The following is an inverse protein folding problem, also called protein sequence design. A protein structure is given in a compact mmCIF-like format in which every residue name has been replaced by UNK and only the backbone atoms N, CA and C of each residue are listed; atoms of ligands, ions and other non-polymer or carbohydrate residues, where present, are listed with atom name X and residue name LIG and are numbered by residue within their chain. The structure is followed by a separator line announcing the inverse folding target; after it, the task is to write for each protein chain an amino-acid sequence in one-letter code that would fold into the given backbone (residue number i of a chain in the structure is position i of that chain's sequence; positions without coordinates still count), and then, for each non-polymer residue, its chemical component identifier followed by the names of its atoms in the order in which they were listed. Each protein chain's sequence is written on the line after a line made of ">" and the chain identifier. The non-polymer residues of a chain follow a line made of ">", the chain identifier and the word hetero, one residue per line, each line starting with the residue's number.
data_IF_298181055249
#
_entry.id   IF_298181055249
#
_cell.length_a   1.000
_cell.length_b   1.000
_cell.length_c   1.000
_cell.angle_alpha   90.00
_cell.angle_beta   90.00
_cell.angle_gamma   90.00
#
_symmetry.space_group_name_H-M   'P 1'
#
loop_
_entity.id
_entity.type
_entity.pdbx_description
1 polymer ?
#
# COMPACT_ATOMS: atom_id res chain seq x y z
N UNK A 1 -1.74 -8.49 -18.46
CA UNK A 1 -0.78 -7.48 -18.13
C UNK A 1 0.54 -6.92 -18.52
N UNK A 2 1.02 -7.79 -18.95
CA UNK A 2 2.68 -8.24 -19.05
C UNK A 2 3.03 -8.94 -20.84
N UNK A 3 1.81 -7.87 -21.33
CA UNK A 3 2.64 -8.14 -22.94
C UNK A 3 3.51 -6.93 -22.76
N UNK A 4 5.21 -7.19 -23.51
CA UNK A 4 5.89 -6.55 -23.91
C UNK A 4 5.54 -5.65 -24.87
N UNK A 5 4.31 -4.44 -25.26
CA UNK A 5 3.83 -3.59 -25.37
C UNK A 5 4.25 -2.38 -25.17
N UNK A 6 4.18 -2.05 -24.13
CA UNK A 6 4.74 -0.95 -23.53
C UNK A 6 5.83 -0.78 -22.55
N UNK A 7 7.05 -0.32 -23.16
CA UNK A 7 8.44 -0.14 -22.19
C UNK A 7 8.19 1.16 -21.23
N UNK A 8 7.06 1.74 -21.29
CA UNK A 8 6.56 3.28 -21.14
C UNK A 8 5.96 2.96 -19.68
N UNK A 9 5.32 1.88 -19.19
CA UNK A 9 5.02 1.47 -17.98
C UNK A 9 6.00 1.44 -17.52
N UNK A 10 6.73 0.10 -17.39
CA UNK A 10 8.33 -0.05 -16.96
C UNK A 10 8.73 0.45 -16.36
N UNK A 11 9.13 2.14 -17.88
CA UNK A 11 9.84 3.00 -17.24
C UNK A 11 9.49 3.91 -16.26
N UNK A 12 8.34 4.41 -16.24
CA UNK A 12 7.15 5.25 -15.66
C UNK A 12 7.38 4.41 -14.48
N UNK A 13 7.54 3.21 -13.79
CA UNK A 13 7.92 2.46 -12.41
C UNK A 13 9.02 2.46 -11.79
N UNK A 14 10.14 2.07 -12.78
CA UNK A 14 11.33 2.52 -12.66
C UNK A 14 11.81 3.40 -11.99
N UNK A 15 11.43 4.45 -13.02
CA UNK A 15 11.76 6.28 -12.66
C UNK A 15 11.16 6.63 -11.12
N UNK A 16 10.10 6.15 -11.35
CA UNK A 16 9.15 6.18 -9.74
C UNK A 16 9.92 5.73 -8.29
N UNK A 17 10.27 4.25 -8.32
CA UNK A 17 11.00 3.61 -7.53
C UNK A 17 12.50 4.61 -7.17
N UNK A 18 13.32 4.98 -8.63
CA UNK A 18 14.62 5.58 -8.46
C UNK A 18 14.06 7.13 -7.83
N UNK A 19 13.69 7.38 -8.23
CA UNK A 19 13.38 8.91 -7.54
C UNK A 19 12.85 9.09 -6.22
N UNK A 20 12.20 8.22 -6.23
CA UNK A 20 11.76 7.91 -4.22
C UNK A 20 12.80 7.61 -3.80
N UNK A 21 13.74 6.18 -4.36
CA UNK A 21 15.09 6.11 -3.83
C UNK A 21 15.82 7.51 -3.67
N UNK A 22 15.92 7.80 -4.75
CA UNK A 22 16.79 9.19 -4.56
C UNK A 22 16.16 10.35 -3.20
N UNK A 23 15.21 10.64 -3.42
CA UNK A 23 14.52 11.17 -2.62
C UNK A 23 14.91 10.82 -0.64
N UNK A 24 14.66 9.64 -0.60
CA UNK A 24 15.26 8.65 0.91
C UNK A 24 16.27 8.96 1.19
N UNK A 25 17.30 9.00 0.33
CA UNK A 25 18.88 9.13 0.30
C UNK A 25 19.25 10.27 0.13
N UNK A 26 18.48 11.59 0.20
CA UNK A 26 18.93 12.66 0.53
C UNK A 26 18.00 13.48 1.66
N UNK A 27 16.75 13.03 2.17
CA UNK A 27 16.14 12.95 3.36
C UNK A 27 16.93 12.62 4.73
N UNK A 28 17.53 11.42 4.45
CA UNK A 28 18.52 10.70 5.60
C UNK A 28 19.51 11.73 5.98
N UNK A 29 20.24 13.08 5.10
CA UNK A 29 20.76 13.81 5.92
C UNK A 29 19.90 14.96 6.51
N UNK A 30 18.90 14.70 6.84
CA UNK A 30 17.96 15.99 7.30
C UNK A 30 17.36 15.12 8.51
N UNK A 31 17.29 13.65 8.83
CA UNK A 31 16.82 13.17 10.12
C UNK A 31 16.62 11.53 9.47
N UNK A 32 17.04 10.64 10.81
CA UNK A 32 16.60 8.99 10.54
C UNK A 32 15.15 8.95 10.56
N UNK A 33 14.71 8.31 9.83
CA UNK A 33 13.88 7.71 9.63
C UNK A 33 13.09 7.29 10.51
N UNK A 34 11.87 7.30 11.39
CA UNK A 34 11.28 6.43 12.33
C UNK A 34 11.37 4.79 11.92
N UNK A 35 12.27 4.13 12.61
CA UNK A 35 12.60 2.65 12.38
C UNK A 35 10.90 1.70 12.72
N UNK A 36 10.54 1.40 11.98
CA UNK A 36 9.51 0.38 12.24
C UNK A 36 10.14 -1.11 12.69
N UNK A 37 9.33 -1.37 13.72
CA UNK A 37 9.97 -2.70 14.00
C UNK A 37 9.46 -3.81 13.20
N UNK A 38 10.17 -5.20 12.74
CA UNK A 38 9.69 -6.21 11.77
C UNK A 38 8.79 -6.98 12.59
N UNK A 39 7.72 -7.00 12.68
CA UNK A 39 6.88 -7.69 12.46
C UNK A 39 6.55 -9.21 12.19
N UNK A 40 6.37 -10.69 11.98
CA UNK A 40 5.85 -11.73 11.50
C UNK A 40 4.34 -10.89 10.69
N UNK A 41 3.76 -10.03 11.64
CA UNK A 41 2.35 -10.16 10.70
C UNK A 41 2.30 -9.32 9.78
N UNK A 42 3.54 -8.44 9.56
CA UNK A 42 3.93 -7.86 8.26
C UNK A 42 3.99 -8.53 6.97
N UNK A 43 4.92 -9.78 7.33
CA UNK A 43 4.31 -10.80 5.92
C UNK A 43 3.16 -11.51 5.58
N UNK A 44 1.99 -11.87 6.44
CA UNK A 44 0.99 -12.56 5.93
C UNK A 44 -0.53 -11.01 5.57
N UNK A 45 0.36 -10.03 6.51
CA UNK A 45 -0.47 -9.09 6.04
C UNK A 45 -0.12 -7.98 4.22
N UNK A 46 1.11 -8.55 4.44
CA UNK A 46 2.12 -7.68 2.92
C UNK A 46 1.12 -9.15 1.59
N UNK A 47 1.07 -10.18 2.08
CA UNK A 47 0.98 -11.05 1.19
C UNK A 47 -0.86 -10.95 0.74
N UNK A 48 -1.36 -11.05 2.17
CA UNK A 48 -2.95 -10.93 1.96
C UNK A 48 -3.55 -9.88 1.15
N UNK A 49 -2.50 -8.60 1.42
CA UNK A 49 -2.95 -6.94 0.84
C UNK A 49 -2.60 -7.43 -0.90
N UNK A 50 -1.07 -7.33 -1.03
CA UNK A 50 -0.48 -7.65 -2.25
C UNK A 50 -1.79 -8.43 -3.58
N UNK A 51 -1.66 -9.67 -2.87
CA UNK A 51 -3.13 -10.56 -3.54
C UNK A 51 -4.76 -9.77 -3.34
N UNK A 52 -5.06 -9.26 -2.72
CA UNK A 52 -6.14 -8.39 -3.02
C UNK A 52 -6.28 -6.80 -4.16
N UNK A 53 -5.34 -6.76 -4.22
CA UNK A 53 -4.43 -5.74 -5.30
C UNK A 53 -5.01 -6.32 -6.91
N UNK A 54 -4.22 -7.66 -6.72
CA UNK A 54 -4.09 -8.40 -7.70
C UNK A 54 -5.45 -9.10 -8.56
N UNK A 55 -6.40 -9.01 -7.45
CA UNK A 55 -7.62 -9.57 -7.52
C UNK A 55 -8.60 -8.37 -8.42
N UNK A 56 -8.56 -6.73 -7.86
CA UNK A 56 -9.24 -5.84 -7.61
C UNK A 56 -8.45 -5.34 -9.03
N UNK A 57 -7.79 -5.50 -9.51
CA UNK A 57 -6.76 -4.80 -10.81
C UNK A 57 -7.16 -3.12 -10.67
N UNK A 58 -6.95 -2.43 -9.08
CA UNK A 58 -7.19 -1.04 -8.88
C UNK A 58 -5.94 -1.07 -7.43
N UNK A 59 -5.55 -0.18 -7.93
CA UNK A 59 -4.24 0.53 -6.49
C UNK A 59 -5.18 1.30 -5.84
N UNK A 60 -4.69 1.95 -4.26
CA UNK A 60 -5.72 2.82 -3.79
C UNK A 60 -5.18 3.87 -4.42
N UNK A 61 -3.95 4.35 -5.00
CA UNK A 61 -3.98 5.72 -5.56
C UNK A 61 -5.07 6.05 -6.74
N UNK A 62 -4.50 4.96 -7.94
CA UNK A 62 -5.76 4.81 -8.87
C UNK A 62 -7.48 4.82 -8.17
N UNK A 63 -7.67 4.71 -6.99
CA UNK A 63 -9.19 4.69 -6.45
C UNK A 63 -8.82 6.44 -5.75
N UNK A 64 -7.81 6.99 -5.17
CA UNK A 64 -8.12 8.15 -5.24
C UNK A 64 -7.87 9.06 -6.53
N UNK A 65 -7.53 8.93 -7.42
CA UNK A 65 -7.72 10.04 -8.68
C UNK A 65 -8.56 9.57 -9.81
N UNK A 66 -9.78 8.54 -9.60
CA UNK A 66 -11.09 8.19 -10.16
C UNK A 66 -11.56 8.87 -9.17
N UNK A 67 -11.66 8.87 -7.69
CA UNK A 67 -12.46 10.10 -6.67
C UNK A 67 -12.12 11.23 -7.18
N UNK A 68 -11.45 11.94 -7.90
CA UNK A 68 -11.22 13.12 -8.18
C UNK A 68 -11.92 13.43 -9.77
N UNK A 69 -12.01 12.42 -10.31
CA UNK A 69 -12.59 12.14 -11.83
C UNK A 69 -14.00 12.04 -11.69
N UNK A 70 -14.67 12.02 -10.67
CA UNK A 70 -16.20 11.57 -10.61
C UNK A 70 -16.49 10.15 -10.69
N UNK A 71 -15.97 9.49 -11.12
CA UNK A 71 -16.52 7.71 -11.54
C UNK A 71 -17.34 7.42 -10.43
N UNK A 72 -18.55 6.57 -10.42
CA UNK A 72 -19.41 5.76 -9.93
C UNK A 72 -18.57 4.25 -9.65
N UNK A 73 -17.73 4.16 -10.19
CA UNK A 73 -17.26 2.22 -9.70
C UNK A 73 -16.16 2.81 -8.75
N UNK A 74 -15.21 3.86 -8.72
CA UNK A 74 -14.38 4.64 -7.63
C UNK A 74 -15.25 4.30 -6.07
N UNK A 75 -16.18 4.37 -6.05
CA UNK A 75 -17.41 5.18 -4.97
C UNK A 75 -17.14 3.29 -3.94
N UNK A 76 -17.29 2.47 -4.70
CA UNK A 76 -17.22 0.93 -4.43
C UNK A 76 -16.41 0.39 -4.03
N UNK A 77 -15.31 0.38 -5.17
CA UNK A 77 -13.79 0.11 -4.46
C UNK A 77 -13.66 1.29 -2.99
N UNK A 78 -13.50 1.90 -2.91
CA UNK A 78 -13.41 2.94 -2.39
C UNK A 78 -14.06 2.19 -0.77
N UNK A 79 -15.72 1.84 -0.68
CA UNK A 79 -16.30 1.59 0.25
C UNK A 79 -15.66 0.08 1.09
N UNK A 80 -15.34 -0.96 -0.40
CA UNK A 80 -14.51 -2.10 0.05
C UNK A 80 -13.08 -1.95 0.85
N UNK A 81 -12.60 -0.92 0.26
CA UNK A 81 -11.06 -0.52 0.83
C UNK A 81 -11.48 -0.53 2.33
N UNK A 82 -12.42 0.65 2.73
CA UNK A 82 -12.48 1.54 3.93
C UNK A 82 -12.92 0.16 4.67
N UNK A 83 -13.99 -0.87 4.55
CA UNK A 83 -15.17 -1.75 5.27
C UNK A 83 -13.50 -2.80 5.38
N UNK A 84 -12.68 -3.37 4.24
CA UNK A 84 -11.49 -4.56 4.64
C UNK A 84 -10.44 -3.68 5.75
N UNK A 85 -10.12 -2.18 5.62
CA UNK A 85 -9.48 -1.69 7.04
C UNK A 85 -10.25 -1.60 8.23
N UNK A 86 -12.10 -1.58 8.10
CA UNK A 86 -12.45 -1.79 9.57
C UNK A 86 -12.08 -3.09 10.33
N UNK A 87 -12.95 -3.94 9.12
CA UNK A 87 -12.76 -5.35 9.49
C UNK A 87 -11.36 -5.73 10.01
N UNK A 88 -10.46 -5.15 9.60
CA UNK A 88 -9.08 -5.52 10.03
C UNK A 88 -9.20 -5.01 11.11
N UNK A 89 -9.17 -4.50 11.33
CA UNK A 89 -9.27 -2.89 12.69
C UNK A 89 -9.53 -3.76 14.14
N UNK A 90 -11.07 -4.36 13.71
CA UNK A 90 -11.82 -5.11 14.42
C UNK A 90 -10.91 -6.52 14.94
N UNK A 91 -10.88 -7.58 13.87
CA UNK A 91 -10.44 -8.70 13.59
C UNK A 91 -8.89 -8.83 14.43
N UNK A 92 -8.12 -7.61 13.96
CA UNK A 92 -6.42 -7.68 15.08
C UNK A 92 -7.06 -8.35 15.68
N UNK A 93 -7.25 -7.48 17.23
CA UNK A 93 -7.28 -7.82 18.35
C UNK A 93 -7.76 -9.05 18.90
N UNK A 94 -8.18 -9.48 18.05
CA UNK A 94 -9.23 -10.91 18.04
C UNK A 94 -8.67 -12.09 17.74
N UNK A 95 -7.97 -11.96 16.58
CA UNK A 95 -7.43 -13.15 15.53
C UNK A 95 -5.61 -12.96 15.69
N UNK A 96 -5.50 -11.47 15.87
CA UNK A 96 -3.92 -11.61 15.49
C UNK A 96 -3.20 -10.74 16.64
N UNK A 97 -2.98 -11.66 17.78
CA UNK A 97 -2.48 -11.56 19.43
C UNK A 97 -0.73 -11.05 19.07
N UNK A 98 -0.13 -10.91 18.00
CA UNK A 98 0.91 -10.13 17.63
C UNK A 98 1.11 -8.95 18.11
N UNK A 99 1.07 -8.90 19.22
CA UNK A 99 1.79 -7.59 19.82
C UNK A 99 3.27 -7.42 20.17
N UNK A 100 3.83 -6.89 19.60
CA UNK A 100 4.94 -6.01 18.77
C UNK A 100 5.32 -4.95 18.82
N UNK A 101 4.98 -3.63 20.25
CA UNK A 101 5.55 -2.19 20.28
C UNK A 101 5.25 -1.40 19.56
N UNK A 102 4.89 -1.34 18.23
CA UNK A 102 4.76 -0.87 17.25
C UNK A 102 3.45 0.58 17.52
N UNK A 103 3.13 0.60 18.85
CA UNK A 103 2.35 1.32 19.39
C UNK A 103 2.96 1.86 20.87
N UNK A 104 4.30 2.16 20.62
CA UNK A 104 5.17 2.79 21.14
C UNK A 104 6.22 3.48 20.33
N UNK A 105 5.77 4.19 19.71
CA UNK A 105 6.20 5.53 19.12
C UNK A 105 4.79 6.82 19.11
#
# INVERSE_FOLDING_TARGET
>A
MFVFADLRMLLTFAGAVLIAAIGFVLTKKLGDPPRKPYHPGVILGGLIFGAGWAISGACPSIVMTQLGQGSMPALITLMGLLFGVWLHDKIKPKIFRFDGGSCEI
#
